data_IF_045661549905
#
_entry.id   IF_045661549905
#
_cell.length_a   1.000
_cell.length_b   1.000
_cell.length_c   1.000
_cell.angle_alpha   90.00
_cell.angle_beta   90.00
_cell.angle_gamma   90.00
#
_symmetry.space_group_name_H-M   'P 1'
#
loop_
_entity.id
_entity.type
_entity.pdbx_description
1 polymer ?
#
# COMPACT_ATOMS: atom_id res chain seq x y z
N UNK A 1 -7.32 9.64 -16.07
CA UNK A 1 -7.02 9.55 -15.09
C UNK A 1 -8.05 8.88 -14.65
N UNK A 2 -7.55 7.41 -14.25
CA UNK A 2 -8.71 6.43 -13.27
C UNK A 2 -8.85 6.54 -12.40
N UNK A 3 -9.84 6.69 -11.67
CA UNK A 3 -10.82 6.83 -10.84
C UNK A 3 -11.51 5.70 -10.05
N UNK A 4 -11.71 5.22 -8.83
CA UNK A 4 -13.08 4.18 -7.89
C UNK A 4 -14.01 5.01 -8.16
N UNK A 5 -14.67 4.27 -8.76
CA UNK A 5 -16.92 4.22 -8.85
C UNK A 5 -16.99 4.11 -7.59
N UNK A 6 -17.11 2.90 -7.27
CA UNK A 6 -17.41 2.20 -6.08
C UNK A 6 -16.58 1.28 -5.32
N UNK A 7 -17.12 0.48 -4.17
CA UNK A 7 -16.15 -0.04 -2.84
C UNK A 7 -17.34 -0.78 -2.30
N UNK A 8 -16.72 -2.23 -2.57
CA UNK A 8 -17.77 -3.09 -1.33
C UNK A 8 -16.99 -3.96 -0.86
N UNK A 9 -17.07 -4.36 0.57
CA UNK A 9 -16.54 -5.12 1.32
C UNK A 9 -17.83 -6.47 1.68
N UNK A 10 -16.79 -7.68 1.23
CA UNK A 10 -17.74 -8.79 0.98
C UNK A 10 -17.84 -9.09 3.16
N UNK A 11 -18.96 -9.79 3.47
CA UNK A 11 -19.26 -9.59 5.11
C UNK A 11 -18.46 -10.84 5.00
N UNK A 12 -17.53 -11.16 6.38
CA UNK A 12 -17.19 -12.10 6.55
C UNK A 12 -15.93 -12.38 7.13
N UNK A 13 -14.84 -13.40 6.48
CA UNK A 13 -13.56 -13.24 6.88
C UNK A 13 -12.99 -13.36 5.21
N UNK A 14 -12.24 -13.45 4.97
CA UNK A 14 -11.07 -13.61 3.65
C UNK A 14 -11.32 -15.23 3.17
N UNK A 15 -11.61 -15.33 1.88
CA UNK A 15 -11.67 -16.57 0.92
C UNK A 15 -10.69 -17.84 2.05
N UNK A 16 -9.36 -17.60 1.87
CA UNK A 16 -8.45 -18.49 2.85
C UNK A 16 -9.39 -19.20 4.23
N UNK A 17 -10.12 -19.03 4.54
CA UNK A 17 -11.03 -18.92 5.64
C UNK A 17 -12.48 -20.17 5.68
N UNK A 18 -12.59 -20.35 4.27
CA UNK A 18 -14.10 -21.38 3.62
C UNK A 18 -13.51 -22.41 3.30
N UNK A 19 -12.21 -23.14 3.57
CA UNK A 19 -11.31 -24.42 3.40
C UNK A 19 -12.63 -25.31 3.33
N UNK A 20 -13.48 -25.22 4.56
CA UNK A 20 -14.78 -26.13 4.99
C UNK A 20 -15.96 -25.95 4.28
N UNK A 21 -16.11 -24.77 3.69
CA UNK A 21 -17.36 -24.25 3.26
C UNK A 21 -17.66 -23.57 2.06
N UNK A 22 -16.85 -24.39 1.19
CA UNK A 22 -16.90 -24.12 -0.32
C UNK A 22 -18.02 -24.01 -0.62
N UNK A 23 -19.25 -24.46 -0.65
CA UNK A 23 -20.62 -23.98 -1.40
C UNK A 23 -20.83 -22.58 -0.60
N UNK A 24 -20.54 -22.02 -0.20
CA UNK A 24 -20.67 -20.95 0.53
C UNK A 24 -19.81 -19.69 -0.33
N UNK A 25 -19.12 -19.98 -1.24
CA UNK A 25 -18.31 -18.87 -1.66
C UNK A 25 -19.13 -18.11 -2.93
N UNK A 26 -20.41 -18.98 -3.39
CA UNK A 26 -21.48 -18.44 -4.52
C UNK A 26 -22.23 -17.23 -3.45
N UNK A 27 -22.61 -17.48 -2.07
CA UNK A 27 -23.55 -16.60 -1.63
C UNK A 27 -22.55 -15.85 -0.97
N UNK A 28 -21.30 -16.20 -0.87
CA UNK A 28 -20.40 -15.07 0.00
C UNK A 28 -20.42 -14.04 -0.97
N UNK A 29 -19.97 -14.11 -1.99
CA UNK A 29 -19.46 -13.00 -2.95
C UNK A 29 -20.90 -12.85 -4.09
N UNK A 30 -21.81 -12.68 -4.19
CA UNK A 30 -22.87 -12.43 -4.24
C UNK A 30 -23.45 -10.92 -4.17
N UNK A 31 -23.48 -10.35 -2.92
CA UNK A 31 -23.92 -9.72 -2.81
C UNK A 31 -23.22 -8.12 -2.80
N UNK A 32 -22.10 -8.19 -3.19
CA UNK A 32 -20.94 -7.43 -3.70
C UNK A 32 -21.17 -7.63 -5.33
N UNK A 33 -20.58 -8.69 -6.43
CA UNK A 33 -20.58 -9.06 -7.20
C UNK A 33 -22.62 -8.50 -8.06
N UNK A 34 -23.61 -8.58 -7.35
CA UNK A 34 -24.78 -7.91 -7.63
C UNK A 34 -24.82 -6.44 -7.61
N UNK A 35 -24.20 -5.61 -6.37
CA UNK A 35 -24.11 -4.49 -6.05
C UNK A 35 -23.29 -3.49 -7.51
N UNK A 36 -21.98 -4.49 -8.07
CA UNK A 36 -21.15 -4.50 -9.25
C UNK A 36 -22.64 -4.07 -10.69
N UNK A 37 -23.03 -4.85 -10.89
CA UNK A 37 -23.94 -5.36 -12.08
C UNK A 37 -25.15 -4.10 -11.96
N UNK A 38 -25.05 -3.53 -10.68
CA UNK A 38 -26.35 -2.80 -10.72
C UNK A 38 -25.91 -1.12 -10.58
N UNK A 39 -24.26 -1.32 -10.63
CA UNK A 39 -23.72 0.25 -10.82
C UNK A 39 -23.32 0.40 -12.13
N UNK A 40 -22.70 -0.46 -12.88
CA UNK A 40 -21.99 -0.52 -13.90
C UNK A 40 -23.54 -1.18 -15.28
N UNK A 41 -23.29 0.33 -16.14
CA UNK A 41 -24.27 -0.26 -16.88
C UNK A 41 -24.49 -0.58 -17.60
N UNK A 42 -25.66 -1.82 -17.81
CA UNK A 42 -25.71 -2.87 -18.34
C UNK A 42 -25.43 -3.09 -19.88
N UNK A 43 -24.98 -2.31 -20.99
CA UNK A 43 -24.24 -2.31 -21.85
C UNK A 43 -23.00 -2.61 -21.81
N UNK A 44 -22.10 -2.48 -20.67
CA UNK A 44 -20.62 -2.30 -20.57
C UNK A 44 -20.60 -3.66 -19.75
N UNK A 45 -21.69 -4.22 -19.52
CA UNK A 45 -21.23 -5.53 -18.79
C UNK A 45 -20.23 -6.39 -19.52
N UNK A 46 -20.12 -7.00 -20.54
CA UNK A 46 -19.77 -8.10 -21.43
C UNK A 46 -18.44 -7.78 -21.81
N UNK A 47 -18.26 -5.80 -21.70
CA UNK A 47 -16.64 -5.50 -21.84
C UNK A 47 -16.06 -5.32 -20.67
N UNK A 48 -16.40 -5.73 -19.37
CA UNK A 48 -16.71 -4.99 -18.31
C UNK A 48 -14.96 -6.15 -17.57
N UNK A 49 -13.81 -5.92 -17.37
CA UNK A 49 -12.89 -6.60 -17.02
C UNK A 49 -13.06 -7.12 -15.76
N UNK A 50 -13.14 -8.48 -15.39
CA UNK A 50 -13.10 -8.94 -13.51
C UNK A 50 -11.86 -9.58 -13.43
N UNK A 51 -10.97 -9.03 -12.06
CA UNK A 51 -10.23 -9.77 -11.93
C UNK A 51 -10.45 -10.27 -10.38
N UNK A 52 -9.54 -10.93 -9.78
CA UNK A 52 -9.63 -11.54 -8.09
C UNK A 52 -7.82 -11.71 -8.12
N UNK A 53 -7.21 -11.17 -7.40
CA UNK A 53 -5.99 -10.95 -6.94
C UNK A 53 -6.43 -11.68 -5.04
N UNK A 54 -5.68 -12.78 -4.95
CA UNK A 54 -5.83 -13.37 -3.87
C UNK A 54 -4.04 -13.00 -2.93
N UNK A 55 -4.04 -12.94 -1.95
CA UNK A 55 -2.54 -12.04 -1.22
C UNK A 55 -2.29 -13.31 0.11
N UNK A 56 -1.36 -12.62 1.06
CA UNK A 56 -0.97 -13.60 2.00
C UNK A 56 -1.57 -14.45 2.40
N UNK A 57 -3.02 -14.38 2.87
CA UNK A 57 -3.71 -15.37 3.38
C UNK A 57 -4.12 -16.27 2.44
N UNK A 58 -4.08 -16.18 1.13
CA UNK A 58 -3.83 -17.14 0.16
C UNK A 58 -2.70 -17.96 0.09
N UNK A 59 -1.65 -17.40 0.23
CA UNK A 59 -0.28 -17.93 0.47
C UNK A 59 0.02 -18.69 1.49
N UNK A 60 -0.17 -18.06 2.80
CA UNK A 60 -0.78 -18.95 4.05
C UNK A 60 -1.01 -20.42 3.84
N UNK A 61 -2.43 -20.57 3.11
CA UNK A 61 -3.28 -21.75 2.82
C UNK A 61 -2.28 -22.66 1.74
N UNK A 62 -1.70 -21.85 0.95
CA UNK A 62 -1.12 -22.58 -0.50
C UNK A 62 -0.32 -23.32 0.56
N UNK A 63 1.00 -22.77 1.08
CA UNK A 63 1.82 -23.23 1.94
C UNK A 63 1.53 -24.58 3.04
N UNK A 64 0.28 -24.11 3.82
CA UNK A 64 -0.04 -25.77 3.96
C UNK A 64 -0.75 -26.65 3.47
N UNK A 65 -1.70 -26.32 2.01
CA UNK A 65 -2.33 -27.50 1.57
C UNK A 65 -2.45 -26.65 -0.16
N UNK A 66 -1.50 -26.98 -0.47
CA UNK A 66 -1.62 -26.77 -1.91
C UNK A 66 -3.34 -26.92 -3.19
N UNK A 67 -3.50 -27.98 -2.79
CA UNK A 67 -4.79 -28.49 -3.31
C UNK A 67 -5.89 -28.25 -2.54
N UNK A 68 -6.31 -27.27 -1.21
CA UNK A 68 -7.22 -26.38 -0.92
C UNK A 68 -7.59 -25.43 -1.74
N UNK A 69 -6.32 -24.59 -1.87
CA UNK A 69 -5.75 -23.27 -2.11
C UNK A 69 -6.49 -23.30 -3.19
N UNK A 70 -5.84 -24.43 -4.35
CA UNK A 70 -6.46 -24.54 -6.16
C UNK A 70 -8.03 -24.61 -6.23
N UNK A 71 -8.38 -25.52 -4.32
CA UNK A 71 -9.78 -26.08 -5.15
C UNK A 71 -10.87 -24.63 -4.66
N UNK A 72 -10.31 -23.93 -3.69
CA UNK A 72 -11.01 -22.32 -3.47
C UNK A 72 -10.87 -21.66 -4.82
N UNK A 73 -9.87 -21.29 -5.36
CA UNK A 73 -9.82 -20.50 -6.49
C UNK A 73 -10.58 -21.46 -7.76
N UNK A 74 -10.59 -22.49 -8.04
CA UNK A 74 -11.55 -22.68 -8.26
C UNK A 74 -12.97 -22.80 -8.52
N UNK A 75 -12.99 -23.01 -7.54
CA UNK A 75 -14.63 -22.07 -6.91
C UNK A 75 -15.12 -21.31 -6.88
N UNK A 76 -13.95 -19.78 -6.80
CA UNK A 76 -14.36 -18.24 -6.70
C UNK A 76 -14.40 -18.36 -8.48
N UNK A 77 -13.45 -18.72 -9.06
CA UNK A 77 -13.79 -18.63 -11.02
C UNK A 77 -14.60 -19.09 -11.36
N UNK A 78 -15.96 -20.23 -10.87
CA UNK A 78 -16.96 -20.43 -11.41
C UNK A 78 -17.75 -19.55 -10.69
N UNK A 79 -17.52 -19.13 -9.48
CA UNK A 79 -18.75 -18.26 -9.00
C UNK A 79 -18.90 -16.72 -9.72
N UNK A 80 -17.44 -16.24 -10.09
CA UNK A 80 -17.36 -14.82 -10.88
C UNK A 80 -17.82 -15.19 -12.45
N UNK A 81 -17.39 -16.31 -13.05
CA UNK A 81 -17.75 -16.55 -13.97
C UNK A 81 -19.40 -16.52 -14.31
N UNK A 82 -20.26 -16.57 -13.46
CA UNK A 82 -21.65 -16.61 -13.76
C UNK A 82 -22.43 -14.79 -13.88
N UNK A 83 -21.34 -13.86 -13.75
CA UNK A 83 -22.02 -13.02 -13.53
C UNK A 83 -21.35 -12.19 -15.33
N UNK A 84 -22.23 -11.23 -15.69
CA UNK A 84 -22.21 -11.09 -16.73
C UNK A 84 -20.62 -9.75 -17.35
N UNK A 85 -19.94 -10.43 -16.86
CA UNK A 85 -18.65 -9.83 -16.99
C UNK A 85 -17.48 -9.93 -17.38
N UNK A 86 -16.77 -9.72 -18.60
CA UNK A 86 -15.39 -10.25 -18.74
C UNK A 86 -14.45 -10.76 -18.11
N UNK A 87 -14.67 -12.17 -17.40
CA UNK A 87 -13.81 -12.52 -16.25
C UNK A 87 -12.33 -13.13 -17.00
N UNK A 88 -11.34 -12.51 -16.09
CA UNK A 88 -9.80 -12.49 -16.76
C UNK A 88 -9.37 -13.04 -15.91
N UNK A 89 -10.09 -14.28 -14.70
CA UNK A 89 -9.61 -14.80 -14.01
C UNK A 89 -9.19 -14.43 -12.17
N UNK A 90 -8.61 -15.50 -11.73
CA UNK A 90 -8.72 -15.74 -10.23
C UNK A 90 -7.32 -16.40 -10.18
N UNK A 91 -6.53 -15.86 -9.11
CA UNK A 91 -4.87 -15.97 -9.13
C UNK A 91 -3.97 -15.40 -7.76
N UNK A 92 -3.66 -16.17 -7.16
CA UNK A 92 -2.59 -15.59 -5.85
C UNK A 92 -0.92 -15.12 -6.30
N UNK A 93 -1.48 -13.45 -5.96
CA UNK A 93 -0.30 -12.90 -6.20
C UNK A 93 0.79 -12.77 -5.48
N UNK A 94 2.50 -12.71 -5.94
CA UNK A 94 3.34 -12.79 -5.20
C UNK A 94 3.14 -11.50 -4.24
N UNK A 95 4.30 -11.38 -3.06
CA UNK A 95 4.31 -10.29 -2.23
C UNK A 95 4.56 -9.20 -3.20
N UNK A 96 5.80 -9.34 -4.17
CA UNK A 96 6.45 -8.16 -4.96
C UNK A 96 5.23 -7.83 -5.65
N UNK A 97 4.62 -8.17 -6.51
CA UNK A 97 3.56 -7.67 -7.63
C UNK A 97 2.95 -6.72 -6.15
N UNK A 98 2.13 -7.35 -4.79
CA UNK A 98 1.69 -6.68 -4.13
C UNK A 98 2.03 -5.52 -3.88
N UNK A 99 3.57 -5.15 -3.28
CA UNK A 99 3.97 -4.53 -2.94
C UNK A 99 4.03 -3.02 -4.13
N UNK A 100 4.48 -3.75 -5.31
CA UNK A 100 4.62 -2.96 -6.31
C UNK A 100 3.35 -2.32 -7.04
N UNK A 101 2.47 -2.83 -7.33
CA UNK A 101 1.23 -3.05 -7.40
C UNK A 101 0.74 -1.52 -6.27
N UNK A 102 0.79 -1.76 -5.19
CA UNK A 102 0.68 -0.67 -4.19
C UNK A 102 1.45 0.61 -4.73
N UNK A 103 2.82 0.36 -5.23
CA UNK A 103 4.07 1.45 -5.21
C UNK A 103 3.17 2.39 -6.64
N UNK A 104 2.77 1.72 -7.71
CA UNK A 104 2.38 1.78 -8.67
C UNK A 104 0.97 2.72 -8.75
N UNK A 105 0.16 2.18 -7.79
CA UNK A 105 -1.09 3.26 -7.32
C UNK A 105 -0.81 4.36 -6.58
N UNK A 106 -0.03 4.72 -5.43
CA UNK A 106 0.58 5.60 -4.44
C UNK A 106 0.63 6.51 -5.52
N UNK A 107 1.93 6.71 -6.44
CA UNK A 107 2.51 7.43 -7.47
C UNK A 107 1.55 7.86 -8.34
N UNK A 108 0.93 7.08 -9.30
CA UNK A 108 -0.32 7.20 -9.89
C UNK A 108 -1.33 8.38 -9.32
N UNK A 109 -1.64 8.00 -8.49
CA UNK A 109 -2.87 8.77 -7.85
C UNK A 109 -2.13 10.19 -7.34
N UNK A 110 -1.05 10.40 -6.95
CA UNK A 110 -0.12 11.32 -6.14
C UNK A 110 0.33 12.14 -7.41
N UNK A 111 0.04 11.94 -9.27
CA UNK A 111 0.42 12.25 -10.45
C UNK A 111 2.17 12.38 -10.36
N UNK A 112 2.50 11.71 -9.98
CA UNK A 112 4.36 11.42 -9.39
C UNK A 112 5.28 10.93 -10.72
N UNK A 113 4.07 10.10 -11.70
CA UNK A 113 4.49 9.65 -13.32
C UNK A 113 4.80 10.71 -14.17
N UNK A 114 4.27 11.66 -14.38
CA UNK A 114 4.16 12.55 -15.50
C UNK A 114 4.53 13.88 -15.09
N UNK A 115 5.42 13.92 -15.87
CA UNK A 115 6.17 15.65 -16.22
C UNK A 115 5.04 16.48 -16.14
N UNK A 116 4.39 17.51 -15.60
CA UNK A 116 3.72 18.63 -16.54
C UNK A 116 4.83 19.53 -17.44
N UNK A 117 4.97 19.06 -18.44
CA UNK A 117 5.52 19.81 -19.79
C UNK A 117 4.75 20.88 -19.24
N UNK A 118 5.17 21.86 -19.17
CA UNK A 118 4.45 23.20 -19.84
C UNK A 118 5.54 23.91 -20.44
N UNK A 119 5.02 24.32 -21.77
CA UNK A 119 4.71 24.65 -22.97
C UNK A 119 5.49 25.99 -22.80
N UNK A 120 5.54 26.77 -21.62
CA UNK A 120 6.71 28.01 -21.31
C UNK A 120 7.70 27.53 -20.79
N UNK A 121 7.86 26.37 -20.32
CA UNK A 121 9.20 26.37 -19.76
C UNK A 121 10.14 26.18 -20.43
N UNK A 122 11.01 27.37 -20.75
CA UNK A 122 12.12 27.46 -21.84
C UNK A 122 13.69 27.28 -21.09
N UNK A 123 13.27 26.37 -20.19
CA UNK A 123 14.64 26.25 -19.20
C UNK A 123 14.62 24.14 -19.85
N UNK A 124 15.16 23.45 -20.11
CA UNK A 124 15.03 22.11 -19.29
C UNK A 124 15.64 21.89 -18.60
N UNK A 125 14.67 22.36 -17.46
CA UNK A 125 14.92 21.58 -15.69
C UNK A 125 15.76 20.36 -15.78
N UNK A 126 17.15 20.56 -15.94
CA UNK A 126 17.88 19.10 -15.39
C UNK A 126 17.67 18.97 -14.24
N UNK A 127 16.80 19.53 -13.47
CA UNK A 127 16.00 19.30 -12.31
C UNK A 127 15.81 17.77 -12.03
N UNK A 128 16.08 17.12 -10.61
CA UNK A 128 16.26 15.76 -10.22
C UNK A 128 15.14 15.04 -10.69
N UNK A 129 15.14 13.88 -10.46
CA UNK A 129 13.77 13.21 -11.21
C UNK A 129 12.99 13.08 -10.19
N UNK A 130 11.63 14.07 -10.65
CA UNK A 130 10.28 13.89 -9.45
C UNK A 130 10.32 12.94 -8.73
N UNK A 131 10.85 12.71 -7.01
CA UNK A 131 10.79 11.65 -6.63
C UNK A 131 9.28 11.04 -6.13
N UNK A 132 9.18 9.77 -6.57
CA UNK A 132 8.36 8.57 -6.13
C UNK A 132 8.01 8.50 -4.24
N UNK A 133 7.11 8.36 -4.16
CA UNK A 133 6.63 7.92 -2.98
C UNK A 133 6.87 6.38 -2.84
N UNK A 134 7.44 6.45 -1.40
CA UNK A 134 7.45 5.01 -0.93
C UNK A 134 5.97 4.23 -0.69
N UNK A 135 5.89 2.91 -0.64
CA UNK A 135 4.59 2.54 -0.29
C UNK A 135 5.15 1.33 0.90
N UNK A 136 4.14 1.82 1.68
CA UNK A 136 4.25 0.54 3.15
C UNK A 136 2.38 0.13 3.25
N UNK A 137 2.40 -1.12 3.23
CA UNK A 137 1.38 -2.14 2.79
C UNK A 137 0.94 -2.66 4.40
N UNK A 138 0.10 -2.51 5.16
CA UNK A 138 -0.41 -3.53 5.94
C UNK A 138 -1.78 -4.35 6.11
N UNK A 139 -1.43 -5.83 6.24
CA UNK A 139 -2.87 -6.74 6.04
C UNK A 139 -2.45 -7.33 6.96
N UNK A 140 -3.37 -8.17 7.38
CA UNK A 140 -3.21 -9.19 8.53
C UNK A 140 -2.50 -10.77 8.73
N UNK A 141 -1.60 -10.67 7.29
CA UNK A 141 -1.14 -11.69 6.86
C UNK A 141 0.15 -11.55 6.39
N UNK A 142 0.46 -10.54 5.57
CA UNK A 142 2.01 -9.56 5.47
C UNK A 142 1.86 -8.39 5.56
N UNK A 143 2.98 -7.70 5.47
CA UNK A 143 3.23 -6.17 5.53
C UNK A 143 4.44 -6.44 4.28
N UNK A 144 4.58 -5.02 3.43
CA UNK A 144 5.11 -5.14 2.28
C UNK A 144 5.77 -3.54 2.50
N UNK A 145 6.85 -3.17 2.14
CA UNK A 145 7.60 -1.65 2.01
C UNK A 145 8.48 -2.08 0.37
N UNK A 146 7.78 -0.66 -0.28
CA UNK A 146 8.22 -0.38 -1.70
C UNK A 146 8.59 0.57 -1.72
N UNK A 147 9.66 1.34 -2.75
CA UNK A 147 10.43 2.42 -2.56
C UNK A 147 11.75 2.68 -3.91
N UNK A 148 12.04 3.30 -4.13
CA UNK A 148 13.25 3.79 -5.33
C UNK A 148 14.35 3.94 -3.87
N UNK A 149 15.40 3.39 -4.03
CA UNK A 149 16.71 3.92 -3.16
C UNK A 149 16.98 4.86 -3.87
N UNK A 150 18.54 5.94 -3.28
CA UNK A 150 18.97 6.64 -4.46
C UNK A 150 20.24 6.03 -4.28
N UNK A 151 20.72 4.84 -3.40
CA UNK A 151 21.86 4.05 -3.50
C UNK A 151 21.55 3.14 -5.06
N UNK A 152 22.15 2.85 -6.13
CA UNK A 152 21.92 2.09 -6.78
C UNK A 152 22.53 0.67 -6.56
N UNK A 153 23.24 0.70 -5.71
CA UNK A 153 24.00 -0.63 -5.26
C UNK A 153 23.09 -1.42 -4.49
N UNK A 154 22.16 -1.98 -5.31
CA UNK A 154 21.12 -3.13 -4.61
C UNK A 154 21.88 -4.34 -4.39
N UNK A 155 22.02 -4.56 -2.75
CA UNK A 155 22.74 -6.04 -2.67
C UNK A 155 22.18 -7.32 -2.49
N UNK A 156 20.29 -6.78 -2.60
CA UNK A 156 19.42 -7.98 -3.07
C UNK A 156 18.71 -7.86 -3.92
N UNK A 157 19.29 -8.58 -5.57
CA UNK A 157 19.02 -8.58 -6.76
C UNK A 157 17.39 -9.66 -6.47
N UNK A 158 17.36 -10.23 -5.86
CA UNK A 158 15.75 -10.82 -5.48
C UNK A 158 14.86 -10.20 -4.93
N UNK A 159 14.90 -8.81 -4.23
CA UNK A 159 14.23 -7.74 -4.26
C UNK A 159 13.97 -6.70 -4.98
N UNK A 160 14.55 -6.36 -6.03
CA UNK A 160 14.61 -5.50 -7.31
C UNK A 160 13.92 -5.48 -8.17
N UNK A 161 12.62 -4.60 -8.58
CA UNK A 161 12.33 -4.57 -9.17
C UNK A 161 12.44 -3.40 -10.61
N UNK A 162 12.64 -3.69 -11.44
CA UNK A 162 12.66 -2.76 -12.91
C UNK A 162 11.58 -2.63 -13.48
N UNK A 163 10.90 -1.16 -13.70
CA UNK A 163 9.92 -0.78 -14.91
C UNK A 163 10.64 -0.07 -15.41
N UNK A 164 10.12 0.08 -16.49
CA UNK A 164 10.02 1.15 -17.28
C UNK A 164 8.29 2.27 -17.85
N UNK A 165 8.20 2.81 -16.97
CA UNK A 165 6.89 3.87 -16.63
C UNK A 165 7.01 5.39 -17.00
N UNK A 166 5.97 5.75 -18.00
CA UNK A 166 5.91 6.90 -18.71
C UNK A 166 7.69 7.54 -19.03
N UNK A 167 7.82 6.73 -19.48
CA UNK A 167 9.71 7.44 -20.65
C UNK A 167 10.57 7.15 -19.33
N UNK A 168 10.51 6.58 -17.98
CA UNK A 168 11.37 6.26 -17.13
C UNK A 168 11.75 5.29 -16.88
N UNK A 169 13.07 4.98 -16.56
CA UNK A 169 13.17 3.52 -15.59
C UNK A 169 13.57 3.88 -14.02
N UNK A 170 12.62 2.56 -13.80
CA UNK A 170 12.84 3.16 -11.79
C UNK A 170 13.43 1.49 -11.79
N UNK A 171 14.28 1.69 -11.14
CA UNK A 171 15.14 0.10 -10.09
C UNK A 171 14.37 0.57 -8.55
N UNK A 172 13.10 -0.10 -8.05
CA UNK A 172 12.62 -0.20 -7.27
C UNK A 172 12.77 -1.52 -6.27
N UNK A 173 12.83 -1.39 -5.08
CA UNK A 173 13.23 -2.34 -3.87
C UNK A 173 12.08 -2.45 -3.52
N UNK A 174 11.55 -4.00 -3.46
CA UNK A 174 10.07 -4.31 -2.43
C UNK A 174 9.97 -5.74 -2.03
N UNK A 175 9.94 -5.51 -0.67
CA UNK A 175 9.60 -7.02 0.41
C UNK A 175 8.35 -6.95 1.00
N UNK A 176 7.80 -8.31 0.96
CA UNK A 176 6.75 -8.58 1.77
C UNK A 176 7.19 -9.84 2.43
N UNK A 177 6.85 -9.26 3.89
CA UNK A 177 7.55 -9.91 5.29
C UNK A 177 6.29 -10.66 5.31
N UNK A 178 6.36 -11.89 5.05
CA UNK A 178 4.76 -13.24 5.14
C UNK A 178 5.06 -13.03 6.40
N UNK A 179 3.71 -13.39 7.66
CA UNK A 179 3.23 -13.92 8.51
C UNK A 179 3.88 -12.49 9.45
N UNK A 180 4.28 -11.16 8.85
CA UNK A 180 4.58 -10.19 9.48
C UNK A 180 3.11 -9.39 9.62
N UNK A 181 1.54 -9.32 8.85
CA UNK A 181 1.00 -9.06 9.04
C UNK A 181 0.33 -8.96 10.46
N UNK A 182 -0.39 -7.31 10.69
CA UNK A 182 -0.71 -7.63 12.13
C UNK A 182 -1.64 -8.77 12.97
N UNK A 183 -2.25 -9.38 12.51
CA UNK A 183 -3.50 -10.76 12.84
C UNK A 183 -2.44 -12.19 13.28
N UNK A 184 -1.17 -12.03 12.25
CA UNK A 184 -0.42 -13.16 12.10
C UNK A 184 0.85 -12.85 12.95
N UNK A 185 1.40 -11.79 12.94
CA UNK A 185 2.28 -10.97 14.53
C UNK A 185 1.75 -11.29 15.75
N UNK A 186 0.06 -10.70 16.15
CA UNK A 186 -0.50 -11.36 17.03
C UNK A 186 -0.46 -12.52 17.58
N UNK A 187 -0.83 -13.73 16.34
CA UNK A 187 -0.79 -15.27 16.60
C UNK A 187 0.76 -15.75 17.20
N UNK A 188 1.81 -15.00 16.50
CA UNK A 188 3.20 -15.28 16.52
C UNK A 188 3.25 -15.07 18.13
N UNK A 189 3.11 -14.13 18.49
CA UNK A 189 3.54 -13.02 19.98
C UNK A 189 2.43 -14.13 20.86
N UNK A 190 1.69 -14.76 20.12
CA UNK A 190 0.60 -15.55 21.27
C UNK A 190 0.99 -17.08 21.59
N UNK A 191 1.73 -17.41 20.49
CA UNK A 191 1.77 -18.79 20.22
C UNK A 191 3.41 -18.95 20.80
N UNK A 192 4.63 -18.02 21.27
CA UNK A 192 5.24 -17.79 21.78
C UNK A 192 5.49 -17.65 23.11
N UNK A 193 4.43 -16.80 23.63
CA UNK A 193 3.95 -16.44 25.15
C UNK A 193 3.18 -17.18 25.68
N UNK A 194 2.26 -18.37 25.37
CA UNK A 194 1.87 -19.27 26.39
C UNK A 194 2.95 -20.76 26.31
N UNK A 195 4.16 -20.41 25.72
CA UNK A 195 5.60 -21.42 26.51
C UNK A 195 5.54 -21.39 28.10
N UNK A 196 4.92 -22.16 28.58
CA UNK A 196 5.66 -22.38 29.82
C UNK A 196 4.61 -22.02 31.06
N UNK A 197 3.69 -21.38 30.08
CA UNK A 197 2.24 -21.38 30.79
C UNK A 197 1.17 -22.73 31.59
N UNK A 198 0.48 -22.14 32.41
CA UNK A 198 -0.60 -23.04 32.96
C UNK A 198 -1.70 -23.01 31.75
N UNK A 199 -2.00 -22.55 30.57
CA UNK A 199 -3.01 -22.27 29.91
C UNK A 199 -3.38 -20.88 30.13
N UNK A 200 -2.61 -19.89 31.24
CA UNK A 200 -3.58 -18.20 30.95
C UNK A 200 -2.35 -17.73 30.62
N UNK A 201 -2.41 -16.82 29.40
CA UNK A 201 -1.76 -15.68 29.77
C UNK A 201 -1.86 -14.37 29.92
N UNK A 202 -0.73 -13.81 30.77
CA UNK A 202 -0.54 -12.13 31.49
C UNK A 202 -0.29 -11.52 29.96
N UNK A 203 -1.28 -10.82 29.10
CA UNK A 203 -0.71 -10.44 27.91
C UNK A 203 -0.82 -8.31 28.16
N UNK A 204 -0.02 -8.15 27.69
CA UNK A 204 0.14 -6.33 28.43
C UNK A 204 -0.19 -5.87 26.81
N UNK A 205 -0.23 -6.62 25.55
CA UNK A 205 -1.15 -5.87 24.28
C UNK A 205 -2.63 -5.75 24.74
N UNK A 206 -3.20 -6.29 25.65
CA UNK A 206 -4.73 -6.01 25.73
C UNK A 206 -5.17 -5.42 26.82
N UNK A 207 -5.90 -4.79 27.34
CA UNK A 207 -6.94 -4.04 27.94
C UNK A 207 -7.34 -4.72 29.40
N UNK A 208 -6.70 -3.93 30.34
CA UNK A 208 -6.90 -4.38 32.03
C UNK A 208 -8.32 -4.63 32.00
N UNK A 209 -8.57 -6.07 32.28
CA UNK A 209 -10.13 -6.73 32.60
C UNK A 209 -10.78 -7.43 31.29
N UNK A 210 -10.21 -7.15 30.23
CA UNK A 210 -10.04 -8.07 28.73
C UNK A 210 -10.13 -9.71 29.02
N UNK A 211 -10.90 -10.39 28.89
CA UNK A 211 -10.14 -11.76 28.71
C UNK A 211 -10.38 -12.92 27.42
N UNK A 212 -10.09 -13.20 26.89
CA UNK A 212 -10.59 -14.13 25.77
C UNK A 212 -10.29 -15.51 26.19
N UNK A 213 -11.19 -16.28 25.78
CA UNK A 213 -10.74 -17.65 25.00
C UNK A 213 -10.13 -18.24 24.44
N UNK A 214 -9.34 -18.71 23.70
CA UNK A 214 -8.97 -19.22 22.08
C UNK A 214 -8.41 -20.89 22.26
N UNK A 215 -8.82 -21.60 21.50
CA UNK A 215 -8.66 -22.93 21.02
C UNK A 215 -7.07 -23.11 20.69
N UNK A 216 -6.54 -24.15 21.70
CA UNK A 216 -4.80 -24.27 20.94
C UNK A 216 -4.77 -24.87 19.85
N UNK A 217 -5.59 -25.54 18.85
CA UNK A 217 -5.46 -26.47 17.74
C UNK A 217 -5.85 -24.70 16.54
N UNK A 218 -6.08 -24.08 17.19
CA UNK A 218 -6.67 -22.47 16.29
C UNK A 218 -5.57 -21.81 16.36
N UNK A 219 -4.42 -21.93 17.37
CA UNK A 219 -3.78 -21.08 17.38
C UNK A 219 -2.31 -21.28 16.69
N UNK A 220 -2.12 -22.86 16.28
CA UNK A 220 -1.36 -23.75 15.36
C UNK A 220 -1.61 -24.33 14.40
N UNK A 221 -2.60 -23.38 13.79
CA UNK A 221 -3.57 -23.68 12.34
C UNK A 221 -2.58 -23.54 11.96
N UNK A 222 -2.00 -21.88 11.72
CA UNK A 222 -1.30 -20.91 11.37
C UNK A 222 0.60 -21.51 10.53
N UNK A 223 0.69 -21.93 9.39
CA UNK A 223 2.05 -22.04 9.23
C UNK A 223 2.97 -20.99 9.88
N UNK A 224 2.75 -19.56 9.82
CA UNK A 224 3.26 -18.65 11.20
C UNK A 224 3.54 -18.89 12.35
N UNK A 225 2.87 -19.63 13.32
CA UNK A 225 2.82 -19.89 14.53
C UNK A 225 3.54 -21.69 14.89
N UNK A 226 4.02 -22.17 14.04
CA UNK A 226 4.98 -23.22 13.71
C UNK A 226 6.29 -23.46 14.28
N UNK A 227 7.16 -22.47 14.03
CA UNK A 227 8.15 -21.90 14.74
C UNK A 227 7.78 -22.35 16.62
N UNK A 228 6.71 -22.13 17.15
CA UNK A 228 6.40 -21.84 18.34
C UNK A 228 6.02 -22.93 19.23
N UNK A 229 5.19 -24.12 18.43
CA UNK A 229 4.62 -25.22 18.39
C UNK A 229 5.13 -25.81 19.53
N UNK A 230 4.49 -26.04 20.96
CA UNK A 230 5.31 -27.15 21.45
C UNK A 230 3.88 -27.91 22.44
N UNK A 231 4.45 -29.12 23.32
CA UNK A 231 3.46 -29.96 23.50
C UNK A 231 2.59 -29.35 24.97
N UNK A 232 1.55 -28.98 24.55
CA UNK A 232 1.01 -28.38 26.03
C UNK A 232 -0.29 -29.59 26.56
N UNK A 233 -0.08 -29.20 27.97
CA UNK A 233 -1.21 -30.32 28.60
C UNK A 233 -2.88 -29.11 28.66
N UNK A 234 -2.89 -29.17 28.21
CA UNK A 234 -4.13 -27.97 27.69
C UNK A 234 -4.66 -27.77 26.30
N UNK A 235 -6.30 -27.94 26.25
CA UNK A 235 -6.28 -27.69 25.08
C UNK A 235 -7.20 -26.49 24.64
N UNK A 236 -6.88 -25.18 25.43
CA UNK A 236 -7.77 -23.86 25.65
C UNK A 236 -6.87 -22.84 26.01
N UNK A 237 -6.62 -21.88 25.91
CA UNK A 237 -6.20 -20.46 26.65
C UNK A 237 -6.90 -19.35 27.25
N UNK A 238 -6.31 -18.91 28.02
CA UNK A 238 -7.11 -17.86 28.31
C UNK A 238 -6.38 -16.70 28.81
N UNK A 239 -6.27 -15.73 27.37
CA UNK A 239 -5.83 -14.25 27.27
C UNK A 239 -6.51 -13.49 28.15
N UNK A 240 -5.52 -13.00 29.68
CA UNK A 240 -5.88 -11.47 29.99
C UNK A 240 -5.30 -10.58 29.94
N UNK A 241 -6.07 -9.37 29.70
CA UNK A 241 -5.02 -7.98 29.81
C UNK A 241 -4.73 -7.00 30.60
N UNK A 242 -3.06 -6.59 30.67
CA UNK A 242 -2.81 -6.35 31.28
C UNK A 242 -2.85 -4.53 31.31
N UNK A 243 -2.83 -4.06 30.05
CA UNK A 243 -2.74 -2.87 29.22
C UNK A 243 -1.50 -2.45 29.67
N UNK A 244 -0.37 -2.27 29.24
CA UNK A 244 0.88 -1.96 29.05
C UNK A 244 1.83 -2.02 28.03
N UNK A 245 1.97 -0.60 27.33
CA UNK A 245 2.19 -0.25 26.24
C UNK A 245 3.75 -0.78 26.01
N UNK A 246 4.63 -0.89 26.86
CA UNK A 246 5.95 -0.90 26.69
C UNK A 246 6.44 -2.08 27.32
N UNK A 247 5.72 -2.80 27.91
CA UNK A 247 5.94 -4.53 28.03
C UNK A 247 5.21 -5.19 26.54
N UNK A 248 4.08 -4.47 25.79
CA UNK A 248 3.59 -5.01 24.81
C UNK A 248 4.97 -4.60 23.85
N UNK A 249 5.50 -3.61 23.56
CA UNK A 249 6.42 -3.25 22.67
C UNK A 249 7.78 -4.17 22.66
N UNK A 250 8.34 -4.59 24.15
CA UNK A 250 9.04 -5.47 24.14
C UNK A 250 8.63 -6.64 23.72
N UNK A 251 7.63 -7.59 24.27
CA UNK A 251 7.11 -8.83 23.71
C UNK A 251 6.83 -8.54 22.18
N UNK A 252 6.46 -7.56 21.58
CA UNK A 252 6.33 -7.45 20.05
C UNK A 252 7.89 -7.31 19.47
N UNK A 253 9.01 -6.70 19.73
CA UNK A 253 10.04 -6.65 19.16
C UNK A 253 10.95 -8.10 19.41
N UNK A 254 10.87 -8.76 20.07
CA UNK A 254 10.89 -10.12 20.17
C UNK A 254 10.33 -11.03 19.01
N UNK A 255 9.46 -10.97 18.50
CA UNK A 255 9.40 -11.48 16.73
C UNK A 255 10.38 -11.17 15.79
N UNK A 256 11.30 -9.95 16.01
CA UNK A 256 12.07 -9.18 14.47
C UNK A 256 13.39 -10.19 15.38
N UNK A 257 14.02 -10.68 14.36
CA UNK A 257 15.43 -11.00 14.72
C UNK A 257 16.32 -10.25 14.01
N UNK A 258 16.87 -9.37 14.91
CA UNK A 258 17.90 -8.23 14.38
C UNK A 258 19.14 -8.96 14.88
N UNK A 259 19.39 -9.84 14.93
CA UNK A 259 21.15 -10.66 15.60
C UNK A 259 21.98 -11.17 14.47
N UNK A 260 21.00 -11.50 13.11
CA UNK A 260 22.45 -11.24 11.82
C UNK A 260 21.89 -10.40 10.89
N UNK A 261 22.56 -9.73 10.46
CA UNK A 261 22.14 -9.32 8.89
C UNK A 261 23.49 -9.36 7.71
N UNK A 262 23.55 -10.42 6.62
CA UNK A 262 23.90 -10.98 5.73
C UNK A 262 24.93 -9.27 4.85
N UNK A 263 23.89 -8.34 4.91
CA UNK A 263 24.03 -7.22 4.14
C UNK A 263 24.61 -5.53 5.04
N UNK A 264 24.62 -4.75 4.22
CA UNK A 264 24.99 -3.84 4.51
C UNK A 264 23.73 -3.24 5.70
N UNK A 265 22.75 -2.96 5.34
CA UNK A 265 21.42 -2.75 6.26
C UNK A 265 20.63 -3.63 6.02
N UNK A 266 20.10 -4.27 7.30
CA UNK A 266 18.81 -5.10 7.32
C UNK A 266 17.41 -4.50 8.01
N UNK A 267 16.33 -5.27 7.44
CA UNK A 267 15.04 -5.04 8.11
C UNK A 267 15.09 -5.65 9.23
N UNK A 268 14.63 -6.67 9.21
CA UNK A 268 14.97 -8.07 10.33
C UNK A 268 15.16 -9.26 9.42
N UNK A 269 15.28 -9.98 10.58
CA UNK A 269 15.04 -11.99 9.89
C UNK A 269 16.82 -11.60 8.81
N UNK A 270 17.62 -10.75 8.97
CA UNK A 270 18.41 -10.87 7.90
C UNK A 270 18.40 -10.51 6.21
N UNK A 271 16.35 -9.48 6.20
CA UNK A 271 16.36 -9.54 4.79
C UNK A 271 17.00 -7.98 4.31
N UNK A 272 17.87 -7.80 3.54
CA UNK A 272 17.76 -6.42 2.86
C UNK A 272 17.20 -5.32 2.87
N UNK A 273 17.62 -4.32 3.58
CA UNK A 273 16.94 -3.00 3.76
C UNK A 273 17.44 -1.95 3.17
N UNK A 274 17.22 -1.03 1.84
CA UNK A 274 18.17 0.19 1.30
C UNK A 274 18.02 1.14 2.94
N UNK A 275 18.63 1.84 3.07
CA UNK A 275 18.30 3.27 3.96
C UNK A 275 16.98 3.87 3.29
N UNK A 276 16.20 4.05 4.09
CA UNK A 276 14.65 4.67 3.91
C UNK A 276 14.48 5.96 3.76
N UNK A 277 14.37 6.99 2.97
CA UNK A 277 14.43 8.08 2.46
C UNK A 277 13.08 8.55 1.33
N UNK A 278 12.93 9.70 1.41
CA UNK A 278 11.99 10.31 0.51
C UNK A 278 10.31 10.39 1.27
N UNK A 279 9.33 10.27 1.10
CA UNK A 279 7.96 10.40 1.10
C UNK A 279 7.49 9.22 1.29
N UNK A 280 6.68 8.33 2.13
CA UNK A 280 5.87 6.92 2.33
C UNK A 280 4.61 7.28 1.99
N UNK A 281 3.72 7.24 1.37
CA UNK A 281 2.36 6.79 1.61
C UNK A 281 2.09 5.20 2.71
N UNK A 282 1.81 5.50 3.62
CA UNK A 282 1.52 4.34 4.88
C UNK A 282 -0.32 4.07 4.81
N UNK A 283 -0.51 2.92 3.98
CA UNK A 283 -2.19 2.72 3.89
C UNK A 283 -2.35 1.10 4.51
N UNK A 284 -3.86 0.40 3.88
CA UNK A 284 -4.33 -0.66 4.67
C UNK A 284 -4.65 -0.32 5.84
N UNK A 285 -4.14 -1.32 7.09
CA UNK A 285 -3.98 -1.24 8.23
C UNK A 285 -3.49 -0.74 8.96
N UNK A 286 -2.13 0.12 8.36
CA UNK A 286 -1.27 1.49 8.65
C UNK A 286 -2.20 2.74 9.05
N UNK A 287 -3.22 2.84 7.81
CA UNK A 287 -3.88 4.17 7.81
C UNK A 287 -5.26 3.58 8.95
N UNK A 288 -6.25 2.56 8.69
CA UNK A 288 -7.31 2.47 9.80
C UNK A 288 -6.73 2.33 11.04
N UNK A 289 -5.56 1.57 11.63
CA UNK A 289 -5.53 1.56 12.79
C UNK A 289 -5.14 3.02 13.35
N UNK A 290 -4.34 3.54 12.42
CA UNK A 290 -3.53 5.15 13.10
C UNK A 290 -4.70 6.05 13.26
N UNK A 291 -5.85 5.90 12.38
CA UNK A 291 -7.38 6.84 11.88
C UNK A 291 -7.79 6.50 13.49
N UNK A 292 -8.35 5.15 13.59
CA UNK A 292 -9.14 5.02 15.04
C UNK A 292 -8.32 5.67 16.51
N UNK A 293 -6.98 5.14 16.27
CA UNK A 293 -6.37 5.64 17.23
C UNK A 293 -6.05 7.26 17.60
N UNK A 294 -6.75 8.26 16.85
CA UNK A 294 -6.44 9.49 16.16
C UNK A 294 -4.95 10.06 16.13
N UNK A 295 -3.75 9.17 15.21
CA UNK A 295 -2.69 9.31 15.05
C UNK A 295 -2.27 9.94 13.97
N UNK A 296 -3.34 9.98 13.14
CA UNK A 296 -3.18 10.64 11.57
C UNK A 296 -3.51 12.13 11.87
N UNK A 297 -2.99 12.44 13.02
CA UNK A 297 -3.62 14.13 12.77
C UNK A 297 -3.08 15.21 11.99
N UNK A 298 -3.56 16.36 11.63
CA UNK A 298 -2.88 17.19 10.64
C UNK A 298 -1.78 17.93 11.05
N UNK A 299 -1.23 17.48 12.24
CA UNK A 299 0.00 18.12 12.91
C UNK A 299 0.98 17.06 13.00
N UNK A 300 2.02 16.97 12.37
CA UNK A 300 2.78 15.41 12.15
C UNK A 300 3.52 14.83 13.75
N UNK A 301 2.45 14.29 14.46
CA UNK A 301 2.90 14.17 15.33
C UNK A 301 4.46 13.60 15.87
N UNK A 302 5.37 13.55 16.45
CA UNK A 302 6.79 12.73 16.76
C UNK A 302 6.44 11.24 17.20
N UNK A 303 7.34 10.98 17.19
CA UNK A 303 7.03 8.98 17.49
C UNK A 303 6.94 9.11 19.40
N UNK A 304 7.59 10.14 20.08
CA UNK A 304 6.90 10.20 21.19
C UNK A 304 5.79 10.45 21.63
N UNK A 305 5.16 11.33 20.74
CA UNK A 305 3.91 11.46 21.18
C UNK A 305 2.98 10.62 20.85
N UNK A 306 2.99 9.92 20.22
CA UNK A 306 2.42 8.71 19.44
C UNK A 306 2.74 7.60 20.84
N UNK A 307 3.67 7.15 21.31
CA UNK A 307 3.87 6.70 21.93
C UNK A 307 3.24 6.96 23.72
N UNK A 308 3.02 8.04 23.64
CA UNK A 308 2.41 8.78 25.17
C UNK A 308 1.02 8.48 24.91
N UNK A 309 0.18 8.90 24.00
CA UNK A 309 -1.48 8.49 23.58
C UNK A 309 -1.62 6.40 23.59
N UNK A 310 -0.31 6.48 22.71
CA UNK A 310 -0.60 4.02 23.20
C UNK A 310 -0.32 4.18 24.62
N UNK A 311 0.07 4.89 25.37
CA UNK A 311 0.16 4.40 26.70
C UNK A 311 -1.13 4.40 27.33
N UNK A 312 -1.04 5.81 27.14
CA UNK A 312 -2.75 6.49 27.65
C UNK A 312 -3.83 5.27 27.66
N UNK A 313 -3.72 5.31 25.77
CA UNK A 313 -4.98 4.10 25.34
C UNK A 313 -5.07 2.88 26.18
N UNK A 314 -3.69 1.72 26.20
CA UNK A 314 -3.88 0.33 26.17
C UNK A 314 -3.79 0.23 28.15
N UNK A 315 -4.04 1.43 28.88
CA UNK A 315 -3.49 1.24 30.10
C UNK A 315 -5.40 1.66 30.45
N UNK A 316 -6.39 1.99 29.53
CA UNK A 316 -7.85 2.29 29.44
C UNK A 316 -8.27 1.00 30.15
N UNK A 317 -9.33 0.65 31.09
CA UNK A 317 -9.76 -0.41 31.22
C UNK A 317 -10.90 -1.28 30.16
N UNK A 318 -11.27 -2.39 30.20
CA UNK A 318 -12.17 -2.62 28.76
C UNK A 318 -13.36 -2.17 29.04
N UNK A 319 -13.70 -2.21 29.93
CA UNK A 319 -15.01 -1.88 30.36
C UNK A 319 -15.51 -0.62 29.90
N UNK A 320 -14.69 0.42 30.21
CA UNK A 320 -14.86 1.89 29.73
C UNK A 320 -14.74 2.06 27.82
N UNK A 321 -13.77 1.13 27.53
CA UNK A 321 -13.77 1.09 25.85
C UNK A 321 -15.18 0.46 25.19
N UNK A 322 -16.03 -0.64 25.28
CA UNK A 322 -16.76 -0.68 25.14
C UNK A 322 -18.39 -0.19 24.97
N UNK A 323 -18.20 1.15 26.37
CA UNK A 323 -19.43 1.79 26.81
C UNK A 323 -18.65 2.89 25.75
N UNK A 324 -17.30 3.13 25.61
CA UNK A 324 -17.25 4.44 24.65
C UNK A 324 -17.07 4.47 23.14
N UNK A 325 -16.85 3.07 22.76
CA UNK A 325 -16.54 2.87 21.25
C UNK A 325 -17.94 1.68 21.03
N UNK A 326 -19.18 1.62 21.38
CA UNK A 326 -19.82 0.52 21.54
C UNK A 326 -20.59 0.25 19.99
N UNK A 327 -20.20 0.90 18.75
CA UNK A 327 -20.12 0.77 17.51
C UNK A 327 -19.18 0.24 16.91
N UNK A 328 -18.69 0.05 17.52
CA UNK A 328 -17.15 -0.51 16.97
C UNK A 328 -17.25 -2.46 17.45
N UNK A 329 -17.43 -2.90 16.62
CA UNK A 329 -17.23 -4.95 16.74
C UNK A 329 -15.75 -5.05 17.58
N UNK A 330 -16.13 -5.48 18.60
CA UNK A 330 -15.47 -6.15 19.75
C UNK A 330 -13.96 -6.65 18.94
N UNK A 331 -14.18 -7.51 18.24
CA UNK A 331 -12.76 -8.29 17.38
C UNK A 331 -12.09 -7.32 17.10
N UNK A 332 -12.04 -6.22 16.69
CA UNK A 332 -11.51 -4.55 16.13
C UNK A 332 -10.97 -4.12 17.45
N UNK A 333 -11.86 -3.72 18.43
CA UNK A 333 -11.87 -3.26 19.40
C UNK A 333 -10.63 -3.60 20.19
N UNK A 334 -10.26 -4.63 20.60
CA UNK A 334 -9.57 -5.65 21.48
C UNK A 334 -8.54 -5.45 21.14
N UNK A 335 -8.31 -5.21 19.91
CA UNK A 335 -7.03 -5.39 19.29
C UNK A 335 -6.13 -4.16 19.10
N UNK A 336 -6.71 -3.14 19.09
CA UNK A 336 -6.33 -1.82 19.12
C UNK A 336 -4.89 -1.56 19.47
N UNK A 337 -4.95 -1.70 20.99
CA UNK A 337 -3.63 -1.70 21.62
C UNK A 337 -2.54 -2.44 20.74
N UNK A 338 -2.56 -3.75 20.66
CA UNK A 338 -1.72 -4.39 20.18
C UNK A 338 -0.98 -3.88 18.53
N UNK A 339 -2.21 -3.70 17.95
CA UNK A 339 -1.95 -3.10 16.29
C UNK A 339 -1.11 -2.20 16.37
N UNK A 340 -2.08 -1.00 17.43
CA UNK A 340 -1.16 0.42 17.49
C UNK A 340 0.75 -0.24 17.46
N UNK A 341 0.28 -0.43 18.82
CA UNK A 341 2.34 -0.40 19.07
C UNK A 341 3.13 -1.49 18.38
N UNK A 342 2.32 -2.45 17.56
CA UNK A 342 2.77 -3.59 16.45
C UNK A 342 3.31 -2.58 14.94
N UNK A 343 1.96 -1.41 14.75
CA UNK A 343 2.56 -0.56 13.75
C UNK A 343 3.71 0.39 13.78
N UNK A 344 3.87 0.97 15.28
CA UNK A 344 5.29 1.75 15.72
C UNK A 344 6.24 0.92 15.77
N UNK A 345 6.55 -0.28 16.36
CA UNK A 345 7.50 -1.17 16.17
C UNK A 345 7.88 -1.36 14.82
N UNK A 346 6.95 -1.92 14.12
CA UNK A 346 7.71 -2.05 12.96
C UNK A 346 8.42 -1.08 12.08
N UNK A 347 7.60 -0.07 12.13
CA UNK A 347 7.85 1.61 11.48
C UNK A 347 9.30 1.62 11.87
N UNK A 348 9.20 2.15 13.66
CA UNK A 348 10.70 2.63 13.88
C UNK A 348 11.84 1.35 14.20
N UNK A 349 11.38 0.45 14.69
CA UNK A 349 12.11 -0.85 14.96
C UNK A 349 12.77 -1.72 13.70
N UNK A 350 11.62 -1.98 12.70
CA UNK A 350 11.63 -2.59 11.76
C UNK A 350 11.90 -2.47 10.26
N UNK A 351 11.32 -1.12 10.14
CA UNK A 351 11.99 -0.22 8.67
C UNK A 351 13.10 1.09 9.10
N UNK A 352 13.45 0.85 10.56
CA UNK A 352 14.44 2.27 10.78
C UNK A 352 13.82 3.47 10.19
N UNK A 353 12.63 3.74 10.04
CA UNK A 353 12.11 4.95 10.56
C UNK A 353 13.10 6.06 11.92
N UNK A 354 13.74 6.82 11.59
CA UNK A 354 14.11 7.40 12.88
C UNK A 354 12.97 8.75 13.08
N UNK A 355 13.51 9.87 13.63
CA UNK A 355 12.66 10.48 14.41
C UNK A 355 12.84 12.24 13.27
N UNK A 356 14.00 11.71 12.65
CA UNK A 356 13.93 12.34 11.40
C UNK A 356 13.74 12.51 10.04
N UNK A 357 12.97 10.42 10.03
CA UNK A 357 12.57 10.50 8.85
C UNK A 357 10.94 9.81 8.63
N UNK A 358 10.38 9.65 10.06
CA UNK A 358 9.30 9.64 10.50
C UNK A 358 8.15 10.53 9.77
N UNK A 359 8.72 11.80 9.86
CA UNK A 359 7.59 13.03 9.28
C UNK A 359 7.27 12.97 7.71
N UNK A 360 8.51 12.06 7.40
CA UNK A 360 8.11 11.64 5.58
C UNK A 360 6.93 10.17 5.44
N UNK A 361 6.54 9.84 6.78
CA UNK A 361 5.36 8.74 6.42
C UNK A 361 3.92 9.79 6.13
N UNK A 362 3.07 9.29 5.10
CA UNK A 362 1.80 10.05 5.43
C UNK A 362 0.78 8.70 5.42
N UNK A 363 0.42 8.46 6.43
CA UNK A 363 -1.09 7.90 6.46
C UNK A 363 -2.06 8.58 5.09
N UNK A 364 -2.69 7.08 4.68
CA UNK A 364 -3.29 7.58 3.32
C UNK A 364 -4.67 6.60 3.20
N UNK A 365 -5.80 6.78 3.66
CA UNK A 365 -6.99 6.08 3.16
C UNK A 365 -7.14 6.01 1.66
N UNK A 366 -7.41 7.20 1.40
CA UNK A 366 -7.65 7.84 -0.05
C UNK A 366 -7.30 8.87 -0.50
N UNK A 367 -7.21 8.75 -1.89
CA UNK A 367 -6.20 9.98 -2.52
C UNK A 367 -7.04 10.19 -3.78
N UNK A 368 -7.78 11.27 -3.74
CA UNK A 368 -8.49 12.08 -4.91
C UNK A 368 -9.61 11.16 -5.31
N UNK A 369 -10.25 10.96 -3.81
CA UNK A 369 -11.68 9.74 -3.62
C UNK A 369 -11.45 8.09 -4.05
N UNK A 370 -10.20 7.60 -4.47
CA UNK A 370 -9.78 6.64 -4.66
C UNK A 370 -8.93 5.61 -3.76
N UNK A 371 -9.28 5.03 -3.46
CA UNK A 371 -8.70 4.17 -2.15
C UNK A 371 -6.74 3.63 -2.60
N UNK A 372 -6.25 3.72 -1.12
CA UNK A 372 -4.97 3.17 -1.35
C UNK A 372 -4.46 1.81 -1.53
N UNK A 373 -4.07 1.62 -2.32
CA UNK A 373 -3.81 -0.16 -2.54
C UNK A 373 -3.65 -0.82 -3.32
N UNK A 374 -2.99 -1.96 -3.58
CA UNK A 374 -2.25 -2.98 -4.50
C UNK A 374 -3.57 -2.72 -6.00
N UNK A 375 -4.87 -2.51 -5.73
CA UNK A 375 -5.92 -2.95 -7.39
C UNK A 375 -5.61 -1.98 -7.95
N UNK A 376 -5.65 -1.03 -7.96
CA UNK A 376 -5.63 -0.07 -9.10
C UNK A 376 -3.92 -0.12 -9.77
N UNK A 377 -2.88 -0.30 -9.11
CA UNK A 377 -2.08 -0.90 -9.92
C UNK A 377 -1.92 -1.78 -10.70
N UNK A 378 -2.64 -3.01 -10.00
CA UNK A 378 -2.87 -4.22 -10.82
C UNK A 378 -3.54 -4.11 -11.86
N UNK A 379 -5.23 -3.58 -11.93
CA UNK A 379 -5.94 -3.02 -13.14
C UNK A 379 -5.52 -2.08 -13.98
N UNK A 380 -4.51 -1.09 -13.45
CA UNK A 380 -3.96 -0.14 -14.64
C UNK A 380 -2.56 -1.17 -14.99
N UNK A 381 -2.21 -2.20 -14.89
CA UNK A 381 -1.12 -3.28 -15.41
C UNK A 381 -1.85 -4.52 -16.58
N UNK A 382 -2.41 -4.53 -15.81
CA UNK A 382 -3.38 -5.63 -16.70
C UNK A 382 -4.29 -4.92 -17.57
N UNK A 383 -4.70 -4.04 -18.06
CA UNK A 383 -5.60 -3.40 -18.70
C UNK A 383 -4.79 -2.68 -19.69
N UNK A 384 -3.48 -3.04 -19.72
CA UNK A 384 -2.16 -2.02 -20.52
C UNK A 384 -2.33 -0.26 -20.60
N UNK A 385 -2.79 0.02 -19.47
CA UNK A 385 -3.29 1.76 -19.06
C UNK A 385 -1.46 2.23 -18.92
N UNK A 386 -0.61 1.79 -18.27
CA UNK A 386 0.23 1.80 -18.03
C UNK A 386 1.75 2.02 -19.14
N UNK A 387 1.75 3.37 -20.11
CA UNK A 387 2.90 3.24 -20.89
C UNK A 387 4.12 3.45 -20.87
N UNK A 388 4.79 2.50 -21.15
CA UNK A 388 6.56 2.55 -20.99
C UNK A 388 6.69 3.55 -21.19
N UNK A 389 6.65 4.60 -22.88
CA UNK A 389 6.69 5.45 -23.35
C UNK A 389 6.14 6.96 -22.79
N UNK A 390 6.14 8.19 -22.29
CA UNK A 390 5.00 9.16 -22.59
C UNK A 390 4.38 9.35 -23.75
N UNK A 391 2.96 9.38 -23.52
CA UNK A 391 2.10 9.54 -24.56
C UNK A 391 2.84 10.67 -25.73
N UNK A 392 2.64 11.13 -26.56
CA UNK A 392 3.07 11.75 -27.71
C UNK A 392 2.37 13.71 -26.86
N UNK A 393 3.13 14.53 -26.98
CA UNK A 393 2.54 15.90 -27.13
C UNK A 393 0.50 15.89 -27.67
N UNK A 394 -0.26 16.60 -27.19
CA UNK A 394 -1.03 16.82 -27.93
C UNK A 394 -1.13 18.30 -28.06
N UNK A 395 -1.37 18.10 -29.86
CA UNK A 395 -0.81 19.11 -30.55
C UNK A 395 -1.55 20.55 -30.50
N UNK A 396 -1.09 21.53 -30.57
CA UNK A 396 -1.90 22.85 -30.13
C UNK A 396 -3.08 22.60 -30.77
N UNK A 397 -4.30 23.57 -29.47
CA UNK A 397 -5.18 23.47 -30.03
C UNK A 397 -5.22 24.05 -31.24
N UNK A 398 -6.36 23.92 -32.44
CA UNK A 398 -6.06 24.71 -33.60
C UNK A 398 -6.29 26.24 -33.42
N UNK A 399 -6.99 26.78 -32.50
CA UNK A 399 -7.26 27.90 -32.33
C UNK A 399 -5.68 28.87 -31.93
N UNK A 400 -5.22 28.30 -31.09
CA UNK A 400 -3.60 28.66 -30.51
C UNK A 400 -2.65 28.54 -31.68
N UNK A 401 -2.70 27.31 -32.51
CA UNK A 401 -2.34 26.96 -33.98
C UNK A 401 -1.91 28.00 -34.57
N UNK A 402 -3.49 28.01 -35.12
CA UNK A 402 -3.63 29.52 -36.00
C UNK A 402 -3.41 30.88 -35.78
N UNK A 403 -3.22 31.04 -34.71
CA UNK A 403 -3.47 32.00 -34.11
C UNK A 403 -1.29 32.63 -34.05
N UNK A 404 -0.61 31.57 -33.35
CA UNK A 404 0.30 31.86 -33.61
C UNK A 404 1.19 31.91 -35.18
N UNK A 405 0.55 31.34 -35.78
CA UNK A 405 1.09 31.54 -37.47
C UNK A 405 0.84 32.69 -37.98
N UNK A 406 -0.20 33.23 -37.45
CA UNK A 406 -0.75 35.07 -37.89
C UNK A 406 0.18 35.27 -37.16
N UNK A 407 0.37 35.46 -35.98
CA UNK A 407 1.30 36.22 -35.53
C UNK A 407 2.97 36.11 -35.72
N UNK A 408 3.34 35.02 -36.06
CA UNK A 408 4.56 34.90 -36.65
C UNK A 408 5.05 35.39 -37.85
N UNK A 409 3.69 34.90 -38.97
CA UNK A 409 3.72 35.83 -40.30
C UNK A 409 3.63 37.56 -40.28
N UNK A 410 3.11 38.21 -39.38
CA UNK A 410 3.18 39.41 -39.41
C UNK A 410 4.17 39.97 -38.69
N UNK A 411 4.99 39.11 -37.77
CA UNK A 411 6.04 39.75 -37.43
C UNK A 411 7.36 39.78 -38.94
N UNK A 412 7.35 38.35 -39.26
CA UNK A 412 8.09 38.74 -40.39
C UNK A 412 7.80 39.77 -41.74
N UNK A 413 7.02 39.93 -41.56
CA UNK A 413 6.46 40.98 -42.99
C UNK A 413 6.86 42.26 -42.32
N UNK A 414 6.70 42.30 -40.95
CA UNK A 414 7.54 43.78 -40.20
C UNK A 414 8.84 43.84 -40.55
N UNK A 415 9.69 42.30 -39.99
CA UNK A 415 10.83 42.46 -40.16
C UNK A 415 11.53 42.80 -41.52
N UNK A 416 10.55 42.10 -42.63
CA UNK A 416 11.27 42.35 -44.26
C UNK A 416 10.87 43.68 -44.45
N UNK A 417 9.72 44.32 -43.82
CA UNK A 417 9.65 46.12 -44.21
C UNK A 417 10.56 47.11 -43.55
N UNK A 418 11.16 46.81 -42.28
CA UNK A 418 11.90 47.29 -41.37
C UNK A 418 13.31 46.84 -42.07
N UNK A 419 13.93 45.75 -42.51
CA UNK A 419 14.53 45.30 -43.87
C UNK A 419 14.35 46.34 -44.86
N UNK A 420 14.02 46.02 -45.29
CA UNK A 420 13.54 46.78 -47.15
C UNK A 420 13.99 48.59 -46.32
N UNK A 421 13.43 49.19 -45.55
CA UNK A 421 13.41 50.59 -45.22
C UNK A 421 14.83 50.64 -44.59
N UNK A 422 15.43 49.96 -44.08
CA UNK A 422 17.00 50.40 -43.69
C UNK A 422 17.66 49.78 -44.73
N UNK A 423 17.79 48.81 -45.95
CA UNK A 423 18.52 49.15 -47.02
C UNK A 423 17.76 49.96 -48.39
N UNK A 424 17.32 50.46 -48.28
CA UNK A 424 16.25 51.36 -49.33
C UNK A 424 16.57 53.08 -49.06
N UNK A 425 17.82 53.14 -48.22
CA UNK A 425 18.48 54.79 -48.08
C UNK A 425 19.98 54.17 -49.17
N UNK A 426 19.54 54.14 -50.57
CA UNK A 426 20.73 54.58 -51.33
C UNK A 426 20.67 56.39 -51.29
N UNK A 427 22.24 56.99 -51.07
CA UNK A 427 22.76 57.51 -51.70
C UNK A 427 21.77 59.02 -52.16
N UNK A 428 21.95 59.87 -51.28
CA UNK A 428 21.86 61.35 -52.02
C UNK A 428 22.32 62.34 -50.91
N UNK A 429 23.68 62.67 -50.66
CA UNK A 429 24.38 64.20 -50.27
C UNK A 429 25.85 63.59 -49.95
N UNK A 430 26.53 63.46 -51.35
CA UNK A 430 27.69 63.91 -51.59
C UNK A 430 27.95 65.04 -52.76
N UNK A 431 27.89 66.18 -53.04
CA UNK A 431 28.08 67.14 -54.10
C UNK A 431 27.32 67.31 -54.86
N UNK A 432 26.93 68.74 -54.41
CA UNK A 432 27.06 70.34 -54.73
C UNK A 432 28.02 71.23 -54.38
N UNK A 433 29.24 71.02 -55.60
CA UNK A 433 30.16 72.28 -55.54
C UNK A 433 30.43 73.81 -56.42
N UNK A 434 30.08 74.00 -55.64
CA UNK A 434 30.78 75.58 -55.73
C UNK A 434 31.23 76.24 -54.73
#
# INVERSE_FOLDING_TARGET
MVSQVEECKVQGPGIANHVQKLSEIDVYLAACMERAKVVIPAPQHTETPVYLGATAGMRLLRMKNGYLASKILAVVTSSISNYPFDFQGARIITGQEEGAYGWITTNYLLGRFTQKSSWFNLKPTGGEPQETYGALDLGGASTQITFVPKDKTMESPDDTLHFRLYGRNYSVYTHSFLCYGKDQALLQKLAKDVRNTDGTISDPCFHPGYQRKMVLADLYESPCTRKFETFLQFDEIIIQGTGNYQQCQQSILQLFNTSYCPYSHCAFDGIFLPPVQGDFGAFSAFYYVMEFLNLTSKEHLSPKKMTDMMEEFCSQPWEKLQVYFSDVKENYLSEYCFSGTYILTLLLNGYHFTAETWKNIHFMGKVRSTSVGWTLGYMLNLTNMIPAEEPPSAPLPHSTYVFLMVFFSLILVIVVLLCIFAFHKPSFFWEDVV
#
